data_IF_580072099765
#
_entry.id   IF_580072099765
#
_cell.length_a   1.000
_cell.length_b   1.000
_cell.length_c   1.000
_cell.angle_alpha   90.00
_cell.angle_beta   90.00
_cell.angle_gamma   90.00
#
_symmetry.space_group_name_H-M   'P 1'
#
loop_
_entity.id
_entity.type
_entity.pdbx_description
1 polymer ?
#
# COMPACT_ATOMS: atom_id res chain seq x y z
N UNK A 1 -24.82 -4.08 3.44
CA UNK A 1 -23.68 -3.13 2.74
C UNK A 1 -22.06 -4.02 3.04
N UNK A 2 -21.35 -4.20 1.76
CA UNK A 2 -20.22 -4.92 1.95
C UNK A 2 -19.25 -3.96 1.97
N UNK A 3 -18.27 -3.94 3.01
CA UNK A 3 -16.87 -3.30 3.17
C UNK A 3 -15.81 -3.93 1.99
N UNK A 4 -15.42 -2.93 1.42
CA UNK A 4 -14.21 -3.01 0.34
C UNK A 4 -12.93 -3.05 0.98
N UNK A 5 -12.53 -4.43 0.28
CA UNK A 5 -11.48 -4.93 1.07
C UNK A 5 -10.15 -3.66 0.96
N UNK A 6 -9.64 -3.02 2.18
CA UNK A 6 -8.53 -2.17 1.79
C UNK A 6 -7.22 -2.61 1.94
N UNK A 7 -6.24 -2.13 1.23
CA UNK A 7 -4.98 -2.89 1.04
C UNK A 7 -3.85 -1.54 0.61
N UNK A 8 -2.78 -1.93 1.61
CA UNK A 8 -1.80 -0.52 2.09
C UNK A 8 -0.83 -1.23 1.33
N UNK A 9 -0.50 -0.24 -0.09
CA UNK A 9 0.81 -0.96 -0.99
C UNK A 9 2.13 0.55 -0.35
N UNK A 10 3.08 -0.07 0.09
CA UNK A 10 3.96 0.44 0.54
C UNK A 10 5.41 -0.05 -0.30
N UNK A 11 6.14 1.03 -0.37
CA UNK A 11 7.66 0.28 -0.96
C UNK A 11 9.01 0.85 0.29
N UNK A 12 9.17 -0.45 0.49
CA UNK A 12 9.90 -0.03 1.89
C UNK A 12 11.54 -0.07 1.22
N UNK A 13 12.65 0.66 1.87
CA UNK A 13 13.93 1.00 1.24
C UNK A 13 13.93 2.08 0.99
N UNK A 14 15.42 2.47 0.49
CA UNK A 14 15.49 3.30 -0.22
C UNK A 14 15.68 3.87 -1.32
N UNK A 15 15.28 3.06 -2.35
CA UNK A 15 15.01 3.13 -3.75
C UNK A 15 14.03 4.10 -3.57
N UNK A 16 14.12 5.45 -5.18
CA UNK A 16 13.32 6.04 -4.93
C UNK A 16 12.46 5.46 -6.31
N UNK A 17 12.24 4.19 -6.57
CA UNK A 17 11.81 4.34 -8.07
C UNK A 17 10.43 3.80 -7.36
N UNK A 18 9.15 4.12 -7.48
CA UNK A 18 8.39 3.77 -7.32
C UNK A 18 6.78 2.83 -8.24
N UNK A 19 7.41 3.58 -9.20
CA UNK A 19 6.55 3.62 -10.64
C UNK A 19 5.72 2.04 -10.46
N UNK A 20 6.36 0.89 -10.38
CA UNK A 20 5.74 -0.10 -10.08
C UNK A 20 4.47 -0.44 -8.99
N UNK A 21 4.63 -0.07 -8.33
CA UNK A 21 3.73 0.19 -6.56
C UNK A 21 2.74 0.79 -7.02
N UNK A 22 2.64 2.16 -7.97
CA UNK A 22 1.72 3.34 -8.36
C UNK A 22 1.20 2.38 -9.40
N UNK A 23 1.56 1.71 -10.20
CA UNK A 23 0.81 0.71 -11.43
C UNK A 23 -0.09 -0.26 -10.62
N UNK A 24 0.62 -0.84 -9.76
CA UNK A 24 0.30 -1.48 -9.03
C UNK A 24 -1.39 -1.51 -8.34
N UNK A 25 -1.36 0.17 -7.64
CA UNK A 25 -2.01 0.38 -6.91
C UNK A 25 -3.02 1.08 -7.78
N UNK A 26 -2.96 1.75 -8.78
CA UNK A 26 -4.20 2.05 -9.64
C UNK A 26 -4.58 0.74 -9.98
N UNK A 27 -3.88 -0.13 -10.39
CA UNK A 27 -4.73 -1.43 -10.87
C UNK A 27 -5.37 -2.09 -10.20
N UNK A 28 -5.23 -2.27 -8.73
CA UNK A 28 -6.29 -2.69 -7.50
C UNK A 28 -7.26 -1.90 -7.42
N UNK A 29 -7.07 -0.69 -7.73
CA UNK A 29 -8.36 0.18 -7.50
C UNK A 29 -9.44 0.52 -8.39
N UNK A 30 -8.68 0.04 -9.79
CA UNK A 30 -9.70 0.07 -10.69
C UNK A 30 -10.62 -1.47 -10.78
N UNK A 31 -10.33 -2.85 -9.98
CA UNK A 31 -10.19 -3.41 -9.71
C UNK A 31 -11.80 -3.56 -8.42
N UNK A 32 -11.89 -2.94 -7.72
CA UNK A 32 -12.65 -2.36 -6.92
C UNK A 32 -12.49 -2.33 -5.60
N UNK A 33 -10.79 -2.16 -5.31
CA UNK A 33 -10.64 -2.59 -4.15
C UNK A 33 -10.18 -0.88 -3.23
N UNK A 34 -10.06 -0.89 -2.12
CA UNK A 34 -9.82 0.42 -2.04
C UNK A 34 -8.51 0.74 -1.20
N UNK A 35 -8.06 1.54 -2.20
CA UNK A 35 -6.00 1.59 -1.83
C UNK A 35 -5.49 2.54 -1.26
N UNK A 36 -4.41 2.53 -0.06
CA UNK A 36 -3.82 2.91 0.47
C UNK A 36 -2.05 3.50 -0.29
N UNK A 37 -1.90 4.34 -0.45
CA UNK A 37 -0.32 4.19 -0.63
C UNK A 37 0.19 5.06 -0.34
N UNK A 38 1.51 4.91 0.30
CA UNK A 38 2.13 5.59 1.81
C UNK A 38 3.11 6.39 1.04
N UNK A 39 3.65 6.07 -0.04
CA UNK A 39 4.83 6.57 -1.02
C UNK A 39 6.45 5.98 -0.45
N UNK A 40 7.21 6.51 -0.23
CA UNK A 40 8.74 5.93 -0.17
C UNK A 40 9.00 5.94 0.83
N UNK A 41 10.30 5.19 0.91
CA UNK A 41 10.63 5.02 2.24
C UNK A 41 10.04 5.03 3.63
N UNK A 42 9.25 4.12 3.83
CA UNK A 42 8.80 3.84 5.29
C UNK A 42 9.35 2.82 5.89
N UNK A 43 9.76 2.72 7.44
CA UNK A 43 10.18 1.83 7.54
C UNK A 43 9.54 0.77 7.97
N UNK A 44 10.06 -0.53 8.99
CA UNK A 44 8.44 -1.66 9.31
C UNK A 44 7.72 -0.71 10.52
N UNK A 45 8.67 0.33 11.68
CA UNK A 45 7.19 0.81 12.47
C UNK A 45 6.60 1.08 11.85
N UNK A 46 6.57 1.72 10.90
CA UNK A 46 5.89 3.30 10.08
C UNK A 46 4.45 2.03 9.24
N UNK A 47 5.24 1.32 8.83
CA UNK A 47 4.41 0.39 8.27
C UNK A 47 3.21 -0.25 8.91
N UNK A 48 3.66 -0.67 10.15
CA UNK A 48 2.75 -0.98 11.52
C UNK A 48 1.86 -0.35 11.56
N UNK A 49 2.44 0.83 12.17
CA UNK A 49 1.54 2.12 12.51
C UNK A 49 0.21 2.64 11.60
N UNK A 50 1.11 2.44 9.81
CA UNK A 50 -0.09 2.95 9.28
C UNK A 50 -1.07 1.76 9.16
N UNK A 51 -0.83 0.54 8.94
CA UNK A 51 -1.87 -0.61 8.66
C UNK A 51 -2.70 -0.80 9.62
N UNK A 52 -2.13 -0.40 11.04
CA UNK A 52 -2.92 -0.74 12.07
C UNK A 52 -4.55 1.06 12.23
N UNK A 53 -3.86 1.95 12.05
CA UNK A 53 -4.19 3.34 11.83
C UNK A 53 -5.25 3.52 10.66
N UNK A 54 -5.07 2.89 9.60
CA UNK A 54 -6.23 2.86 8.04
C UNK A 54 -6.72 1.44 8.27
N UNK A 55 -6.71 0.73 9.50
CA UNK A 55 -7.34 -0.48 9.44
C UNK A 55 -7.50 -1.29 7.89
N UNK A 56 -6.40 -1.82 7.85
CA UNK A 56 -5.98 -2.13 5.97
C UNK A 56 -6.04 -3.86 6.33
N UNK A 57 -6.64 -4.72 5.50
CA UNK A 57 -6.73 -5.89 5.14
C UNK A 57 -5.60 -6.60 4.97
N UNK A 58 -5.07 -6.05 3.76
CA UNK A 58 -3.53 -6.65 3.59
C UNK A 58 -2.55 -5.30 3.07
N UNK A 59 -1.68 -5.72 3.34
CA UNK A 59 -0.11 -5.17 3.27
C UNK A 59 0.54 -5.40 2.03
N UNK A 60 0.55 -4.55 0.62
CA UNK A 60 1.43 -5.29 -0.15
C UNK A 60 2.59 -4.66 -0.37
N UNK A 61 3.65 -5.07 0.22
CA UNK A 61 5.09 -4.40 -0.44
C UNK A 61 5.84 -4.86 -1.47
N UNK A 62 6.40 -3.77 -2.36
CA UNK A 62 6.78 -3.64 -3.84
C UNK A 62 8.24 -3.65 -3.64
N UNK A 63 9.24 -4.54 -3.55
CA UNK A 63 10.15 -4.59 -3.25
C UNK A 63 11.02 -5.33 -4.59
N UNK A 64 11.93 -4.58 -4.90
CA UNK A 64 12.92 -4.71 -6.16
C UNK A 64 14.13 -5.48 -5.76
#
# INVERSE_FOLDING_TARGET
MERKVRILIVKPGLDGHDRGAKVIAYALRDAGFEVIYTGLRQTPDQIVSTALQEDVDVIGLSIL
#
